data_IF_180684402673
#
_entry.id   IF_180684402673
#
_cell.length_a   1.000
_cell.length_b   1.000
_cell.length_c   1.000
_cell.angle_alpha   90.00
_cell.angle_beta   90.00
_cell.angle_gamma   90.00
#
_symmetry.space_group_name_H-M   'P 1'
#
loop_
_entity.id
_entity.type
_entity.pdbx_description
1 polymer ?
#
# COMPACT_ATOMS: atom_id res chain seq x y z
N UNK A 1 2.84 19.31 17.91
CA UNK A 1 1.64 20.00 16.61
C UNK A 1 2.31 21.50 15.73
N UNK A 2 2.40 22.37 16.32
CA UNK A 2 3.11 23.73 15.62
C UNK A 2 4.74 23.29 15.28
N UNK A 3 5.71 23.01 16.19
CA UNK A 3 6.99 22.65 15.45
C UNK A 3 6.85 21.31 14.39
N UNK A 4 6.25 20.69 14.47
CA UNK A 4 5.87 19.40 12.93
C UNK A 4 5.22 20.46 11.91
N UNK A 5 4.86 21.16 12.34
CA UNK A 5 4.19 21.89 10.61
C UNK A 5 5.45 22.78 10.42
N UNK A 6 6.13 23.61 11.40
CA UNK A 6 6.98 24.55 10.98
C UNK A 6 7.95 23.78 10.57
N UNK A 7 8.11 22.56 10.63
CA UNK A 7 9.45 21.29 10.12
C UNK A 7 9.14 21.26 8.45
N UNK A 8 7.45 21.33 8.64
CA UNK A 8 6.90 20.04 7.36
C UNK A 8 6.88 21.61 6.01
N UNK A 9 6.70 22.77 6.71
CA UNK A 9 6.22 24.00 5.60
C UNK A 9 7.75 24.17 5.39
N UNK A 10 9.18 24.12 5.90
CA UNK A 10 10.38 24.58 5.53
C UNK A 10 10.86 22.97 4.71
N UNK A 11 10.16 21.92 5.32
CA UNK A 11 10.58 20.62 3.74
C UNK A 11 9.78 20.86 2.69
N UNK A 12 8.99 21.74 2.50
CA UNK A 12 8.10 22.26 0.94
C UNK A 12 9.31 23.01 0.63
N UNK A 13 9.97 24.16 0.86
CA UNK A 13 10.48 25.20 0.41
C UNK A 13 11.90 25.15 0.14
N UNK A 14 12.41 22.99 0.35
CA UNK A 14 13.94 22.89 0.12
C UNK A 14 13.64 21.57 -0.82
N UNK A 15 12.36 21.21 -1.09
CA UNK A 15 12.31 19.80 -1.47
C UNK A 15 12.49 19.81 -3.24
N UNK A 16 13.46 19.38 -3.56
CA UNK A 16 13.96 18.60 -5.40
C UNK A 16 12.24 18.05 -5.48
N UNK A 17 12.82 18.33 -6.87
CA UNK A 17 11.40 17.43 -8.01
C UNK A 17 11.19 16.11 -7.21
N UNK A 18 9.91 15.55 -7.41
CA UNK A 18 10.39 13.92 -7.16
C UNK A 18 9.98 13.59 -8.92
N UNK A 19 10.43 12.75 -9.22
CA UNK A 19 10.62 11.87 -10.42
C UNK A 19 11.00 10.77 -10.33
N UNK A 20 10.04 9.85 -11.28
CA UNK A 20 10.35 8.38 -11.26
C UNK A 20 8.79 7.63 -11.88
N UNK A 21 8.67 6.60 -11.95
CA UNK A 21 7.68 5.33 -12.94
C UNK A 21 6.96 5.17 -11.58
N UNK A 22 5.93 5.70 -11.49
CA UNK A 22 4.07 5.35 -10.55
C UNK A 22 4.45 4.13 -11.01
N UNK A 23 3.52 2.65 -10.57
CA UNK A 23 3.24 1.72 -10.02
C UNK A 23 2.12 1.68 -8.82
N UNK A 24 1.00 0.84 -9.38
CA UNK A 24 -0.06 1.48 -8.76
C UNK A 24 -0.47 -0.36 -8.27
N UNK A 25 -0.46 -0.80 -7.10
CA UNK A 25 -0.98 -1.94 -6.52
C UNK A 25 -2.51 -1.64 -6.97
N UNK A 26 -3.48 -2.48 -7.14
CA UNK A 26 -4.38 -2.24 -7.72
C UNK A 26 -5.52 -3.40 -6.77
N UNK A 27 -5.12 -4.90 -6.37
CA UNK A 27 -5.70 -5.54 -6.04
C UNK A 27 -5.96 -5.42 -4.63
N UNK A 28 -7.03 -5.09 -4.05
CA UNK A 28 -7.66 -5.07 -2.81
C UNK A 28 -7.45 -5.86 -1.38
N UNK A 29 -6.23 -6.93 -0.87
CA UNK A 29 -5.70 -7.16 -0.06
C UNK A 29 -6.34 -7.75 1.45
N UNK A 30 -6.97 -6.39 1.61
CA UNK A 30 -7.59 -6.04 2.47
C UNK A 30 -9.23 -7.09 2.85
N UNK A 31 -9.60 -7.57 1.39
CA UNK A 31 -11.05 -8.18 1.23
C UNK A 31 -10.38 -9.22 0.33
N UNK A 32 -11.47 -10.18 0.60
CA UNK A 32 -11.16 -11.93 -0.17
C UNK A 32 -10.08 -12.65 -0.16
N UNK A 33 -10.00 -13.55 -0.49
CA UNK A 33 -9.81 -14.94 0.22
C UNK A 33 -8.31 -15.16 -0.26
N UNK A 34 -7.05 -14.84 0.41
CA UNK A 34 -6.04 -15.01 0.62
C UNK A 34 -4.84 -15.98 0.29
N UNK A 35 -5.69 -17.91 0.75
CA UNK A 35 -5.54 -18.83 1.04
C UNK A 35 -4.77 -19.32 -0.57
N UNK A 36 -3.46 -19.78 -0.24
CA UNK A 36 -2.86 -20.43 -1.43
C UNK A 36 -2.77 -19.62 -2.43
N UNK A 37 -2.32 -18.27 -2.14
CA UNK A 37 -2.89 -17.11 -4.00
C UNK A 37 -1.40 -17.17 -4.37
N UNK A 38 -0.22 -17.52 -4.35
CA UNK A 38 0.96 -17.83 -5.26
C UNK A 38 0.36 -18.97 -6.12
N UNK A 39 -0.12 -19.88 -5.91
CA UNK A 39 -0.46 -21.12 -6.27
C UNK A 39 -1.59 -20.61 -7.63
N UNK A 40 -1.76 -21.47 -8.37
CA UNK A 40 -2.47 -21.29 -9.43
C UNK A 40 -4.16 -21.55 -9.19
N UNK A 41 -4.57 -22.47 -8.31
CA UNK A 41 -6.09 -22.49 -7.65
C UNK A 41 -6.26 -21.03 -6.84
N UNK A 42 -5.64 -20.90 -5.48
CA UNK A 42 -5.29 -19.84 -4.78
C UNK A 42 -5.81 -18.80 -5.72
N UNK A 43 -4.94 -18.13 -7.08
CA UNK A 43 -5.51 -17.07 -7.64
C UNK A 43 -6.67 -17.20 -8.61
N UNK A 44 -6.90 -17.94 -9.12
CA UNK A 44 -8.51 -18.62 -9.73
C UNK A 44 -9.27 -18.30 -8.72
N UNK A 45 -9.58 -18.82 -7.51
CA UNK A 45 -10.37 -18.68 -6.59
C UNK A 45 -10.73 -16.90 -5.75
N UNK A 46 -9.71 -16.67 -5.75
CA UNK A 46 -9.44 -14.58 -5.77
C UNK A 46 -10.05 -14.19 -6.60
N UNK A 47 -10.07 -14.65 -8.43
CA UNK A 47 -10.34 -13.74 -9.26
C UNK A 47 -11.62 -13.97 -9.62
N UNK A 48 -12.09 -15.48 -8.89
CA UNK A 48 -13.78 -15.79 -9.15
C UNK A 48 -14.51 -14.99 -8.03
N UNK A 49 -13.64 -14.75 -7.02
CA UNK A 49 -14.36 -14.22 -5.55
C UNK A 49 -15.16 -12.93 -6.28
N UNK A 50 -13.90 -11.95 -6.96
CA UNK A 50 -14.31 -10.47 -7.38
C UNK A 50 -14.96 -10.79 -8.83
N UNK A 51 -14.97 -11.64 -9.37
CA UNK A 51 -16.01 -11.62 -10.56
C UNK A 51 -17.54 -11.94 -9.90
N UNK A 52 -17.53 -12.34 -8.97
CA UNK A 52 -18.92 -12.79 -8.55
C UNK A 52 -19.35 -11.18 -7.45
N UNK A 53 -18.72 -10.83 -7.05
CA UNK A 53 -18.91 -9.26 -6.63
C UNK A 53 -18.89 -8.19 -7.66
N UNK A 54 -18.28 -8.05 -8.86
CA UNK A 54 -18.41 -7.38 -9.81
C UNK A 54 -19.74 -7.34 -10.53
N UNK A 55 -20.39 -8.61 -10.82
CA UNK A 55 -21.64 -9.29 -11.14
C UNK A 55 -22.62 -9.01 -10.67
N UNK A 56 -22.21 -8.33 -9.50
CA UNK A 56 -23.64 -8.19 -8.64
C UNK A 56 -23.49 -6.43 -8.08
N UNK A 57 -22.43 -5.60 -8.57
CA UNK A 57 -21.69 -4.45 -8.69
C UNK A 57 -23.27 -3.50 -8.90
N UNK A 58 -24.05 -2.31 -8.62
CA UNK A 58 -24.33 -1.82 -9.58
C UNK A 58 -23.20 -0.57 -10.44
N UNK A 59 -22.47 -0.76 -10.41
CA UNK A 59 -21.58 0.20 -10.93
C UNK A 59 -20.95 -0.84 -12.11
N UNK A 60 -20.85 -0.03 -13.09
CA UNK A 60 -20.26 -0.45 -14.61
C UNK A 60 -18.81 -0.96 -14.21
N UNK A 61 -18.29 -2.03 -13.87
CA UNK A 61 -17.05 -2.31 -13.60
C UNK A 61 -16.39 -3.40 -14.52
N UNK A 62 -17.16 -3.84 -15.35
CA UNK A 62 -16.05 -5.16 -16.31
C UNK A 62 -14.69 -4.89 -16.63
N UNK A 63 -14.53 -3.44 -16.51
CA UNK A 63 -12.88 -3.08 -17.16
C UNK A 63 -11.99 -3.44 -16.34
N UNK A 64 -12.39 -3.29 -14.90
CA UNK A 64 -11.69 -3.14 -14.08
C UNK A 64 -10.76 -4.23 -13.71
N UNK A 65 -11.44 -5.82 -13.88
CA UNK A 65 -10.83 -6.79 -13.80
C UNK A 65 -9.23 -7.18 -14.06
N UNK A 66 -9.80 -6.66 -15.36
CA UNK A 66 -8.67 -6.50 -16.66
C UNK A 66 -7.28 -6.46 -16.76
N UNK A 67 -7.64 -4.71 -15.71
CA UNK A 67 -6.58 -3.84 -15.35
C UNK A 67 -5.61 -4.71 -14.02
N UNK A 68 -6.20 -5.69 -13.65
CA UNK A 68 -5.42 -5.61 -11.98
C UNK A 68 -3.84 -6.54 -12.46
N UNK A 69 -3.43 -6.78 -12.95
CA UNK A 69 -2.30 -7.69 -12.77
C UNK A 69 -1.17 -7.17 -11.88
N UNK A 70 -0.86 -7.38 -10.88
CA UNK A 70 -0.13 -7.10 -9.39
C UNK A 70 1.05 -7.59 -9.87
N UNK A 71 1.03 -8.78 -10.22
CA UNK A 71 1.97 -9.60 -10.54
C UNK A 71 3.22 -9.49 -11.55
N UNK A 72 2.19 -8.37 -12.60
CA UNK A 72 2.89 -7.83 -13.92
C UNK A 72 3.85 -6.31 -13.17
N UNK A 73 2.95 -6.02 -12.41
CA UNK A 73 3.94 -4.82 -11.03
C UNK A 73 5.13 -5.28 -11.13
N UNK A 74 4.78 -6.36 -9.66
CA UNK A 74 6.11 -6.63 -9.29
C UNK A 74 7.38 -7.46 -10.29
N UNK A 75 7.07 -8.11 -11.13
CA UNK A 75 7.98 -8.51 -12.15
C UNK A 75 8.67 -7.69 -12.91
N UNK A 76 8.22 -6.01 -13.13
CA UNK A 76 8.65 -5.03 -13.80
C UNK A 76 9.67 -4.52 -12.83
N UNK A 77 9.05 -4.10 -11.35
CA UNK A 77 10.11 -3.54 -10.11
C UNK A 77 11.17 -4.41 -9.97
N UNK A 78 11.26 -5.32 -10.22
CA UNK A 78 12.34 -6.67 -9.58
C UNK A 78 13.33 -6.19 -11.06
N UNK A 79 12.62 -6.39 -12.58
CA UNK A 79 13.50 -6.21 -13.47
C UNK A 79 14.41 -4.30 -13.75
N UNK A 80 13.29 -3.61 -13.01
CA UNK A 80 14.01 -2.59 -13.23
C UNK A 80 15.35 -2.37 -12.21
N UNK A 81 15.34 -3.42 -10.63
CA UNK A 81 16.11 -3.15 -9.63
C UNK A 81 17.67 -4.12 -10.65
N UNK A 82 17.29 -5.09 -11.22
CA UNK A 82 18.10 -5.86 -11.92
C UNK A 82 18.97 -5.01 -13.10
N UNK A 83 18.33 -4.23 -13.73
CA UNK A 83 18.55 -3.44 -14.86
C UNK A 83 19.86 -2.08 -14.69
N UNK A 84 18.97 -1.56 -13.00
CA UNK A 84 19.88 -0.45 -12.56
C UNK A 84 20.16 -0.54 -11.00
N UNK A 85 21.85 -0.85 -10.82
CA UNK A 85 21.75 -0.87 -9.13
C UNK A 85 21.80 0.11 -8.40
N UNK A 86 21.41 1.55 -8.62
CA UNK A 86 21.10 2.58 -8.27
C UNK A 86 19.53 2.61 -8.10
N UNK A 87 18.57 1.61 -8.88
CA UNK A 87 17.28 1.97 -8.97
C UNK A 87 16.79 1.94 -7.27
N UNK A 88 15.47 2.80 -6.76
CA UNK A 88 14.99 2.68 -5.70
C UNK A 88 13.73 2.28 -6.17
N UNK A 89 13.16 1.28 -4.90
CA UNK A 89 11.78 1.16 -4.58
C UNK A 89 10.94 2.32 -3.76
N UNK A 90 10.40 3.36 -4.42
CA UNK A 90 9.55 4.02 -2.81
C UNK A 90 7.91 3.74 -2.89
N UNK A 91 7.86 2.84 -1.25
CA UNK A 91 6.68 2.34 -1.07
C UNK A 91 6.03 3.67 -0.27
N UNK A 92 4.51 3.80 -1.12
CA UNK A 92 3.28 4.94 -0.40
C UNK A 92 2.44 4.37 0.30
N UNK A 93 2.28 4.29 1.44
CA UNK A 93 0.93 4.22 1.69
C UNK A 93 0.33 5.14 2.85
N UNK A 94 -0.72 5.42 3.15
CA UNK A 94 -2.11 5.88 3.33
C UNK A 94 -2.17 4.76 4.45
N UNK A 95 -2.84 5.67 5.83
CA UNK A 95 -2.93 4.99 6.95
C UNK A 95 -4.66 3.94 6.75
N UNK A 96 -4.76 2.86 6.18
CA UNK A 96 -5.73 2.26 5.85
C UNK A 96 -5.41 0.59 5.56
N UNK A 97 -6.43 -0.24 5.80
CA UNK A 97 -5.86 -1.61 5.72
C UNK A 97 -5.95 -2.14 4.05
N UNK A 98 -6.14 -1.35 2.95
CA UNK A 98 -6.07 -1.72 1.95
C UNK A 98 -4.44 -1.30 1.74
N UNK A 99 -3.83 -0.08 1.94
CA UNK A 99 -2.54 0.43 1.64
C UNK A 99 -1.41 -0.81 2.49
N UNK A 100 -2.10 -1.17 3.93
CA UNK A 100 -1.08 -1.57 4.16
C UNK A 100 -1.26 -3.60 4.49
N UNK A 101 -2.19 -3.94 3.80
CA UNK A 101 -2.13 -5.57 3.09
C UNK A 101 -1.55 -5.17 1.68
N UNK A 102 -1.79 -4.09 1.13
CA UNK A 102 -1.06 -4.01 -0.30
C UNK A 102 0.99 -4.41 -0.01
N UNK A 103 0.94 -3.15 0.66
CA UNK A 103 2.45 -3.36 1.49
C UNK A 103 2.64 -4.79 1.70
N UNK A 104 2.33 -5.56 2.82
CA UNK A 104 2.97 -6.87 3.32
C UNK A 104 2.57 -7.56 2.09
N UNK A 105 1.77 -7.42 1.40
CA UNK A 105 2.08 -8.50 -0.33
C UNK A 105 3.07 -8.27 -1.00
N UNK A 106 3.62 -6.77 -1.39
CA UNK A 106 4.31 -6.03 -1.81
C UNK A 106 6.20 -6.99 -0.89
N UNK A 107 5.86 -6.32 -0.04
CA UNK A 107 7.50 -6.78 0.68
C UNK A 107 7.41 -8.18 0.65
N UNK A 108 6.66 -9.15 0.84
CA UNK A 108 7.08 -10.31 0.52
C UNK A 108 7.42 -11.30 -0.85
N UNK A 109 7.53 -10.37 -1.83
CA UNK A 109 7.41 -10.23 -3.28
C UNK A 109 9.35 -10.22 -3.39
N UNK A 110 9.75 -8.88 -2.28
CA UNK A 110 10.78 -8.15 -2.65
C UNK A 110 12.16 -8.95 -1.22
N UNK A 111 11.89 -9.60 -1.31
CA UNK A 111 12.74 -10.06 -0.25
C UNK A 111 14.30 -9.86 -0.78
N UNK A 112 14.86 -9.71 -1.56
CA UNK A 112 16.82 -9.66 -1.84
C UNK A 112 17.03 -7.79 -2.17
N UNK A 113 16.10 -7.39 -2.11
CA UNK A 113 16.07 -5.92 -2.06
C UNK A 113 16.14 -5.25 -1.52
N UNK A 114 16.17 -5.34 -0.06
CA UNK A 114 16.04 -4.08 1.55
C UNK A 114 16.89 -3.13 1.02
N UNK A 115 17.78 -3.47 0.76
CA UNK A 115 18.81 -1.88 1.09
C UNK A 115 18.22 -0.87 -0.02
N UNK A 116 17.37 -1.06 -1.14
CA UNK A 116 16.92 -0.55 -2.03
C UNK A 116 15.35 -0.03 -1.97
N UNK A 117 14.60 -0.64 -0.99
CA UNK A 117 13.07 -0.02 -0.31
C UNK A 117 13.61 0.80 0.35
N UNK A 118 12.73 1.81 0.27
CA UNK A 118 11.79 3.58 1.37
C UNK A 118 10.90 3.26 1.32
N UNK A 119 10.52 3.25 2.50
CA UNK A 119 8.97 3.53 2.82
C UNK A 119 8.93 4.67 3.40
N UNK A 120 7.32 5.67 2.96
CA UNK A 120 6.57 6.32 3.37
C UNK A 120 5.03 6.19 3.49
N UNK A 121 5.67 6.00 5.16
CA UNK A 121 4.05 5.60 5.50
C UNK A 121 3.16 6.79 6.73
N UNK A 122 1.99 7.55 6.02
CA UNK A 122 1.66 8.78 6.09
C UNK A 122 0.82 8.26 7.57
N UNK A 123 0.96 7.54 8.66
CA UNK A 123 0.39 7.59 10.00
C UNK A 123 0.55 8.80 10.86
N UNK A 124 -0.66 8.70 10.89
CA UNK A 124 -0.52 10.59 12.24
C UNK A 124 -0.04 11.53 11.46
N UNK A 125 0.72 11.60 10.43
CA UNK A 125 0.80 12.78 9.89
C UNK A 125 0.00 13.88 9.17
N UNK A 126 0.48 15.29 9.93
CA UNK A 126 -0.63 15.84 9.85
C UNK A 126 -0.80 17.02 8.10
N UNK A 127 -1.36 17.21 7.52
CA UNK A 127 -1.66 17.83 6.43
C UNK A 127 -2.51 19.11 6.62
N UNK A 128 -2.05 20.07 5.20
CA UNK A 128 -3.21 21.01 5.19
C UNK A 128 -4.25 20.89 4.10
N UNK A 129 -5.24 21.38 4.18
CA UNK A 129 -6.04 21.28 3.07
C UNK A 129 -5.73 22.28 2.30
N UNK A 130 -7.03 22.24 1.41
CA UNK A 130 -7.62 23.57 0.51
C UNK A 130 -7.94 24.68 0.75
N UNK A 131 -8.80 24.74 1.99
CA UNK A 131 -8.97 25.69 3.21
C UNK A 131 -8.28 26.04 4.37
N UNK A 132 -6.54 25.74 4.14
CA UNK A 132 -5.76 25.76 5.44
C UNK A 132 -6.13 25.54 6.65
N UNK A 133 -6.75 24.41 6.56
CA UNK A 133 -7.16 23.14 7.89
C UNK A 133 -6.04 22.14 8.08
N UNK A 134 -5.48 21.75 9.07
CA UNK A 134 -5.21 20.93 9.93
C UNK A 134 -6.09 19.60 9.74
N UNK A 135 -5.50 18.53 8.90
CA UNK A 135 -6.68 17.22 9.03
C UNK A 135 -4.96 16.33 8.82
N UNK A 136 -5.65 14.92 9.32
CA UNK A 136 -4.75 13.71 9.24
C UNK A 136 -5.18 12.52 8.11
N UNK A 137 -4.96 12.27 6.52
CA UNK A 137 -5.12 11.88 5.68
C UNK A 137 -5.23 10.38 6.36
N UNK A 138 -5.99 9.76 5.79
CA UNK A 138 -6.14 7.97 5.88
C UNK A 138 -5.80 7.77 4.65
N UNK A 139 -5.41 8.08 3.44
CA UNK A 139 -5.99 7.41 1.82
C UNK A 139 -5.14 8.65 1.20
N UNK A 140 -3.89 8.53 0.20
CA UNK A 140 -3.26 9.17 -0.46
C UNK A 140 -3.91 10.46 -1.38
N UNK A 141 -4.97 9.98 -2.01
CA UNK A 141 -6.00 11.00 -2.98
C UNK A 141 -6.50 12.08 -1.86
N UNK A 142 -6.21 12.18 -0.35
CA UNK A 142 -6.76 12.79 0.27
C UNK A 142 -5.25 14.23 0.51
N UNK A 143 -4.59 13.76 -0.05
CA UNK A 143 -3.27 14.99 0.28
C UNK A 143 -3.50 15.72 -1.09
N UNK A 144 -3.38 17.01 -0.90
CA UNK A 144 -2.93 17.94 -2.21
C UNK A 144 -1.76 17.31 -2.94
N UNK A 145 -1.25 17.11 -4.32
CA UNK A 145 -0.12 17.31 -4.81
C UNK A 145 1.31 17.97 -4.62
N UNK A 146 1.15 19.09 -4.32
CA UNK A 146 2.31 20.23 -3.77
C UNK A 146 2.82 19.50 -2.53
N UNK A 147 1.84 18.68 -1.41
CA UNK A 147 2.62 18.74 -0.25
C UNK A 147 3.09 16.77 -0.35
N UNK A 148 2.99 16.08 -1.29
CA UNK A 148 3.67 15.13 -1.05
C UNK A 148 5.31 15.46 -1.39
N UNK A 149 5.79 16.64 -1.68
CA UNK A 149 7.11 17.08 -1.74
C UNK A 149 7.72 17.15 -0.65
N UNK A 150 6.78 17.27 1.01
CA UNK A 150 6.97 16.85 2.71
C UNK A 150 7.30 15.66 2.53
N UNK A 151 6.70 14.51 2.40
CA UNK A 151 7.05 13.17 2.06
C UNK A 151 8.78 12.52 1.80
N UNK A 152 9.26 13.66 0.59
CA UNK A 152 10.65 13.39 0.44
C UNK A 152 11.97 13.19 1.49
N UNK A 153 11.47 14.42 2.53
CA UNK A 153 11.91 14.49 3.70
C UNK A 153 11.46 13.35 4.41
N UNK A 154 10.28 12.63 4.81
CA UNK A 154 9.88 11.75 5.76
C UNK A 154 10.25 10.29 5.40
N UNK A 155 10.81 10.10 3.95
CA UNK A 155 11.04 8.98 3.51
C UNK A 155 11.92 7.99 4.90
N UNK A 156 12.14 7.09 4.82
CA UNK A 156 12.82 6.19 5.33
C UNK A 156 13.39 5.02 4.83
N UNK A 157 14.52 4.39 4.87
CA UNK A 157 15.05 2.79 4.38
C UNK A 157 14.31 1.98 4.92
N UNK A 158 13.19 1.16 4.30
CA UNK A 158 12.91 -0.18 5.22
C UNK A 158 14.00 -0.78 6.28
N UNK A 159 13.59 -1.37 7.67
CA UNK A 159 14.36 -1.45 8.98
C UNK A 159 14.57 -2.79 8.45
N UNK A 160 15.70 -3.51 8.61
CA UNK A 160 16.30 -4.96 9.02
C UNK A 160 14.85 -5.98 9.72
N UNK A 161 14.30 -5.57 11.02
CA UNK A 161 13.53 -5.49 11.47
C UNK A 161 12.36 -5.78 10.65
N UNK A 162 11.40 -4.51 10.14
CA UNK A 162 10.57 -5.03 9.06
C UNK A 162 10.72 -5.57 7.82
N UNK A 163 11.23 -5.57 7.68
CA UNK A 163 11.64 -6.34 6.07
C UNK A 163 11.94 -8.21 6.56
N UNK A 164 12.29 -8.43 7.99
CA UNK A 164 12.28 -10.01 8.41
C UNK A 164 10.66 -10.26 8.88
N UNK A 165 9.87 -9.20 9.71
CA UNK A 165 8.33 -9.21 10.42
C UNK A 165 7.78 -9.21 9.27
N UNK A 166 7.28 -8.19 8.48
CA UNK A 166 6.80 -8.06 7.78
C UNK A 166 6.07 -8.88 6.60
N UNK A 167 6.99 -9.51 6.02
CA UNK A 167 6.72 -10.66 5.23
C UNK A 167 5.99 -11.91 5.64
N UNK A 168 6.60 -12.51 7.25
CA UNK A 168 5.60 -13.47 8.15
C UNK A 168 4.26 -12.85 8.58
N UNK A 169 3.85 -11.35 9.06
CA UNK A 169 2.46 -10.99 9.04
C UNK A 169 1.82 -11.19 7.45
N UNK A 170 2.43 -10.97 6.52
CA UNK A 170 1.97 -11.16 5.12
C UNK A 170 1.33 -12.91 5.54
N UNK A 171 2.34 -13.59 5.51
CA UNK A 171 1.68 -15.23 5.74
C UNK A 171 0.92 -15.54 6.52
N UNK A 172 0.77 -14.61 7.80
CA UNK A 172 -0.21 -15.13 8.89
C UNK A 172 -1.64 -14.79 7.82
N UNK A 173 -1.72 -13.60 7.38
CA UNK A 173 -2.64 -13.30 7.12
C UNK A 173 -3.37 -13.97 5.51
N UNK A 174 -2.44 -14.26 4.75
CA UNK A 174 -2.63 -15.98 4.21
C UNK A 174 -3.40 -17.15 5.19
N UNK A 175 -2.65 -17.46 5.84
CA UNK A 175 -3.17 -18.76 6.69
C UNK A 175 -4.09 -18.67 7.77
N UNK A 176 -4.44 -17.42 8.11
CA UNK A 176 -5.96 -17.31 8.37
C UNK A 176 -7.24 -16.99 7.54
N UNK A 177 -6.50 -16.51 6.47
CA UNK A 177 -7.71 -16.39 5.04
C UNK A 177 -8.88 -15.64 5.52
N UNK A 178 -9.03 -14.96 6.37
CA UNK A 178 -10.35 -14.33 6.75
C UNK A 178 -10.56 -13.17 5.52
N UNK A 179 -12.48 -13.36 5.53
CA UNK A 179 -12.41 -12.70 4.06
C UNK A 179 -12.57 -11.02 3.73
N UNK A 180 -12.26 -10.13 5.25
CA UNK A 180 -12.29 -9.32 5.66
C UNK A 180 -11.11 -9.11 6.42
N UNK A 181 -10.69 -7.97 6.46
CA UNK A 181 -9.27 -7.76 7.00
C UNK A 181 -9.50 -5.90 7.72
N UNK A 182 -8.98 -5.68 8.83
CA UNK A 182 -9.11 -4.32 9.43
C UNK A 182 -7.74 -3.75 9.88
N UNK A 183 -7.45 -2.49 9.87
CA UNK A 183 -6.32 -1.72 10.53
C UNK A 183 -6.65 -1.19 11.80
N UNK A 184 -6.40 -2.12 12.40
CA UNK A 184 -6.43 -1.67 13.86
C UNK A 184 -5.46 -0.36 14.57
N UNK A 185 -4.30 -0.12 14.44
CA UNK A 185 -3.64 0.83 14.25
C UNK A 185 -2.03 0.28 14.22
N UNK A 186 -1.37 1.60 13.74
CA UNK A 186 0.22 1.06 13.37
C UNK A 186 -0.20 0.60 11.80
N UNK A 187 0.89 -0.61 11.55
CA UNK A 187 0.49 -1.44 10.74
C UNK A 187 -0.38 -3.18 10.77
N UNK A 188 -0.79 -2.50 12.49
CA UNK A 188 -1.82 -3.59 12.98
C UNK A 188 -3.47 -4.64 12.23
N UNK A 189 -3.06 -5.26 11.61
CA UNK A 189 -4.05 -5.76 10.61
C UNK A 189 -4.37 -7.12 10.95
N UNK A 190 -5.86 -6.98 11.25
CA UNK A 190 -6.99 -8.76 12.17
C UNK A 190 -7.91 -8.65 11.03
N UNK A 191 -8.23 -10.24 11.23
CA UNK A 191 -9.40 -10.86 9.98
C UNK A 191 -10.92 -10.45 11.27
N UNK A 192 -11.45 -10.23 10.29
CA UNK A 192 -13.14 -9.75 10.93
C UNK A 192 -13.91 -10.76 10.17
N UNK A 193 -15.21 -10.82 10.53
CA UNK A 193 -16.39 -11.59 10.10
C UNK A 193 -16.84 -10.69 8.65
N UNK A 194 -17.10 -11.49 7.75
CA UNK A 194 -17.94 -11.17 6.49
C UNK A 194 -19.04 -9.56 6.33
N UNK A 195 -19.27 -9.90 7.73
CA UNK A 195 -20.40 -8.98 7.87
C UNK A 195 -20.01 -7.83 8.77
N UNK A 196 -18.72 -7.60 8.61
CA UNK A 196 -18.36 -6.26 10.08
C UNK A 196 -18.96 -5.01 8.98
N UNK A 197 -18.90 -4.83 7.76
CA UNK A 197 -19.49 -3.47 7.36
C UNK A 197 -20.70 -3.59 7.37
N UNK A 198 -21.61 -4.38 7.48
CA UNK A 198 -22.95 -4.74 7.46
C UNK A 198 -23.33 -4.34 9.11
N UNK A 199 -22.80 -4.06 9.88
CA UNK A 199 -23.47 -3.92 11.27
C UNK A 199 -23.61 -2.34 11.23
#
# INVERSE_FOLDING_TARGET
QEADLTVLQKAIELAETLSGDVRIIRDDYAVGPLGDIYATEGYQQRREWWKRLVEISPYNTDQLMDMVDDRLVVHNLKKALEENPKEEIWIWMGQNQHDVCGYYWLISQLKDDQGRIVVLYFNNLPFINEKGQIFYPTALHEIQPKEFLKAKKLNRKITLSEFEVDPDEWKKLCNENAMVRILEGGKKIVGTDEDFYDK
#
